data_IF_546369914168
#
_entry.id   IF_546369914168
#
_cell.length_a   1.000
_cell.length_b   1.000
_cell.length_c   1.000
_cell.angle_alpha   90.00
_cell.angle_beta   90.00
_cell.angle_gamma   90.00
#
_symmetry.space_group_name_H-M   'P 1'
#
loop_
_entity.id
_entity.type
_entity.pdbx_description
1 polymer ?
#
# COMPACT_ATOMS: atom_id res chain seq x y z
N UNK A 1 -45.69 -14.27 27.43
CA UNK A 1 -44.85 -13.82 28.70
C UNK A 1 -43.30 -13.44 28.35
N UNK A 2 -43.22 -12.39 28.00
CA UNK A 2 -42.13 -11.73 27.49
C UNK A 2 -40.69 -11.81 29.00
N UNK A 3 -40.20 -12.58 29.02
CA UNK A 3 -39.01 -12.35 30.06
C UNK A 3 -37.96 -11.67 29.66
N UNK A 4 -38.24 -9.97 30.58
CA UNK A 4 -37.13 -9.11 30.23
C UNK A 4 -35.94 -9.76 31.37
N UNK A 5 -34.76 -9.80 30.66
CA UNK A 5 -33.34 -10.22 30.67
C UNK A 5 -32.77 -9.05 31.37
N UNK A 6 -32.75 -8.47 32.54
CA UNK A 6 -31.97 -7.28 33.14
C UNK A 6 -30.79 -7.89 32.94
N UNK A 7 -29.73 -7.25 32.54
CA UNK A 7 -28.30 -7.06 32.33
C UNK A 7 -27.50 -6.28 33.45
N UNK A 8 -27.47 -6.82 34.35
CA UNK A 8 -27.13 -6.30 36.01
C UNK A 8 -25.39 -5.66 35.43
N UNK A 9 -25.45 -4.76 35.16
CA UNK A 9 -24.33 -4.23 34.54
C UNK A 9 -23.19 -3.90 36.15
N UNK A 10 -22.28 -5.01 36.05
CA UNK A 10 -21.44 -4.70 37.22
C UNK A 10 -20.17 -3.54 37.17
N UNK A 11 -20.64 -2.44 37.75
CA UNK A 11 -19.72 -1.31 37.58
C UNK A 11 -18.50 -1.68 38.61
N UNK A 12 -17.38 -2.42 37.87
CA UNK A 12 -16.23 -2.72 38.35
C UNK A 12 -15.01 -1.23 38.51
N UNK A 13 -14.50 -0.68 39.79
CA UNK A 13 -13.96 0.08 39.30
C UNK A 13 -12.67 0.61 38.47
N UNK A 14 -12.83 1.38 37.20
CA UNK A 14 -11.77 1.53 36.64
C UNK A 14 -10.71 2.18 37.20
N UNK A 15 -9.35 1.32 37.32
CA UNK A 15 -8.26 1.01 37.39
C UNK A 15 -7.88 1.25 36.21
N UNK A 16 -6.92 2.37 35.90
CA UNK A 16 -5.79 2.83 34.83
C UNK A 16 -5.97 2.77 33.28
N UNK A 17 -5.78 3.82 32.61
CA UNK A 17 -5.78 4.12 31.06
C UNK A 17 -4.55 3.16 30.57
N UNK A 18 -5.50 2.18 30.11
CA UNK A 18 -4.97 1.74 28.82
C UNK A 18 -5.90 2.10 27.70
N UNK A 19 -4.98 2.79 26.47
CA UNK A 19 -5.73 2.74 25.40
C UNK A 19 -5.82 1.56 24.88
N UNK A 20 -7.09 1.29 24.46
CA UNK A 20 -7.18 0.45 23.51
C UNK A 20 -6.18 0.47 22.55
N UNK A 21 -5.56 -0.35 22.30
CA UNK A 21 -4.97 -0.47 20.92
C UNK A 21 -5.63 -0.48 19.80
N UNK A 22 -5.23 0.37 18.56
CA UNK A 22 -6.52 0.06 17.48
C UNK A 22 -6.74 -0.89 16.95
N UNK A 23 -5.96 -2.21 16.79
CA UNK A 23 -6.24 -3.50 16.54
C UNK A 23 -7.01 -3.91 17.24
N UNK A 24 -7.11 -3.99 18.65
CA UNK A 24 -8.48 -4.63 19.68
C UNK A 24 -9.83 -3.33 19.54
N UNK A 25 -9.37 -2.16 19.24
CA UNK A 25 -10.89 -1.78 18.86
C UNK A 25 -11.24 -2.34 17.42
N UNK A 26 -10.40 -2.55 16.02
CA UNK A 26 -10.73 -3.58 14.93
C UNK A 26 -11.61 -4.81 14.97
N UNK A 27 -11.03 -5.83 15.76
CA UNK A 27 -11.21 -6.72 16.48
C UNK A 27 -12.67 -6.64 17.74
N UNK A 28 -12.93 -5.97 18.00
CA UNK A 28 -14.04 -5.91 18.87
C UNK A 28 -15.28 -5.15 17.71
N UNK A 29 -15.09 -4.59 16.74
CA UNK A 29 -15.89 -4.10 15.93
C UNK A 29 -16.04 -5.41 14.98
N UNK A 30 -15.49 -6.37 14.73
CA UNK A 30 -15.57 -7.45 13.57
C UNK A 30 -16.30 -8.10 14.69
N UNK A 31 -16.32 -8.66 15.93
CA UNK A 31 -17.23 -9.76 16.70
C UNK A 31 -18.75 -8.98 17.16
N UNK A 32 -18.51 -7.40 16.84
CA UNK A 32 -20.03 -7.05 16.94
C UNK A 32 -20.63 -6.70 15.92
N UNK A 33 -20.09 -6.85 14.81
CA UNK A 33 -20.43 -6.66 13.41
C UNK A 33 -19.93 -7.52 12.43
N UNK A 34 -20.39 -8.96 12.00
CA UNK A 34 -19.74 -10.11 11.66
C UNK A 34 -19.84 -9.90 9.88
N UNK A 35 -21.16 -8.54 9.80
CA UNK A 35 -20.98 -8.02 8.00
C UNK A 35 -20.04 -7.23 8.08
N UNK A 36 -19.04 -6.53 8.87
CA UNK A 36 -17.94 -5.41 8.47
C UNK A 36 -16.65 -6.44 7.79
N UNK A 37 -16.71 -6.09 6.73
CA UNK A 37 -15.56 -5.99 5.94
C UNK A 37 -14.59 -5.43 5.69
N UNK A 38 -13.52 -6.10 6.12
CA UNK A 38 -12.26 -5.06 6.38
C UNK A 38 -11.33 -4.81 4.79
N UNK A 39 -10.73 -3.81 4.98
CA UNK A 39 -10.58 -3.29 3.30
C UNK A 39 -9.56 -4.70 2.51
N UNK A 40 -10.06 -4.37 1.52
CA UNK A 40 -9.47 -5.57 0.81
C UNK A 40 -7.88 -5.67 0.83
N UNK A 41 -7.28 -6.72 1.61
CA UNK A 41 -5.59 -7.08 1.42
C UNK A 41 -4.91 -6.95 0.27
N UNK A 42 -4.01 -6.29 -0.25
CA UNK A 42 -3.07 -6.68 -0.75
C UNK A 42 -2.01 -7.88 -0.85
N UNK A 43 -2.27 -8.57 -1.84
CA UNK A 43 -1.46 -9.80 -1.93
C UNK A 43 -0.75 -10.24 -3.05
N UNK A 44 0.69 -9.90 -3.07
CA UNK A 44 1.28 -9.83 -4.55
C UNK A 44 2.70 -10.91 -4.03
N UNK A 45 3.27 -11.42 -5.43
CA UNK A 45 4.72 -11.56 -5.30
C UNK A 45 5.36 -11.78 -6.66
N UNK A 46 5.99 -10.15 -6.57
CA UNK A 46 6.92 -9.65 -7.65
C UNK A 46 8.19 -9.61 -7.68
N UNK A 47 9.15 -9.76 -8.83
CA UNK A 47 10.62 -9.93 -9.00
C UNK A 47 10.77 -8.13 -9.28
N UNK A 48 11.80 -7.89 -8.73
CA UNK A 48 11.95 -6.28 -9.25
C UNK A 48 13.43 -6.46 -10.67
N UNK A 49 13.95 -5.52 -10.85
CA UNK A 49 14.97 -5.41 -12.06
C UNK A 49 16.22 -6.06 -11.46
N UNK A 50 16.37 -6.32 -10.50
CA UNK A 50 17.71 -6.82 -9.74
C UNK A 50 17.49 -8.22 -9.25
N UNK A 51 16.10 -8.91 -9.82
CA UNK A 51 15.61 -10.20 -8.92
C UNK A 51 15.45 -10.07 -7.48
N UNK A 52 15.52 -9.19 -6.85
CA UNK A 52 14.81 -9.39 -5.67
C UNK A 52 13.28 -9.80 -5.54
N UNK A 53 12.59 -10.85 -4.70
CA UNK A 53 11.52 -10.49 -4.78
C UNK A 53 10.61 -9.95 -3.18
N UNK A 54 9.78 -9.66 -3.63
CA UNK A 54 8.63 -8.75 -2.75
C UNK A 54 7.47 -9.54 -2.69
N UNK A 55 6.82 -9.72 -1.54
CA UNK A 55 5.30 -10.25 -1.00
C UNK A 55 4.85 -9.57 -0.32
N UNK A 56 3.54 -9.32 -0.01
CA UNK A 56 2.55 -9.19 1.10
C UNK A 56 3.55 -9.54 2.32
N UNK A 57 4.42 -10.38 2.47
CA UNK A 57 4.93 -10.92 3.63
C UNK A 57 5.58 -10.31 4.36
N UNK A 58 7.03 -9.39 3.35
CA UNK A 58 8.14 -9.30 3.19
C UNK A 58 7.72 -7.34 3.56
N UNK A 59 6.65 -7.06 3.09
CA UNK A 59 6.55 -5.74 2.89
C UNK A 59 5.87 -5.47 3.99
N UNK A 60 5.43 -6.39 5.29
CA UNK A 60 4.50 -5.71 6.35
C UNK A 60 5.07 -5.46 7.32
N UNK A 61 4.57 -4.36 8.24
CA UNK A 61 5.10 -3.09 8.94
C UNK A 61 5.35 -1.86 8.14
N UNK A 62 5.43 -1.85 7.28
CA UNK A 62 6.32 -0.86 6.07
C UNK A 62 4.59 -0.40 5.25
N UNK A 63 4.40 0.53 5.22
CA UNK A 63 3.59 1.20 4.44
C UNK A 63 4.06 1.13 2.73
N UNK A 64 2.88 0.74 2.10
CA UNK A 64 3.27 0.12 0.66
C UNK A 64 2.95 1.14 -0.28
N UNK A 65 3.52 1.52 -1.33
CA UNK A 65 3.32 2.09 -2.35
C UNK A 65 3.13 1.51 -3.58
N UNK A 66 2.09 1.25 -4.36
CA UNK A 66 2.54 0.70 -5.90
C UNK A 66 1.99 1.82 -6.79
N UNK A 67 3.29 2.14 -7.29
CA UNK A 67 3.31 2.98 -8.61
C UNK A 67 2.65 2.42 -9.86
N UNK A 68 1.76 2.56 -10.70
CA UNK A 68 1.77 1.66 -12.11
C UNK A 68 2.19 2.74 -13.11
N UNK A 69 3.52 2.77 -13.82
CA UNK A 69 3.64 3.30 -14.71
C UNK A 69 4.41 3.30 -15.98
N UNK A 70 4.65 3.98 -17.16
CA UNK A 70 5.52 3.52 -18.31
C UNK A 70 5.93 4.52 -19.02
N UNK A 71 7.29 4.02 -19.40
CA UNK A 71 7.95 5.44 -19.93
C UNK A 71 7.57 6.22 -20.94
N UNK A 72 6.40 5.87 -21.81
CA UNK A 72 5.79 7.07 -22.45
C UNK A 72 4.85 7.47 -21.87
N UNK A 73 4.23 7.67 -20.85
CA UNK A 73 3.36 8.33 -19.76
C UNK A 73 3.67 9.71 -19.02
N UNK A 74 3.87 10.32 -19.79
CA UNK A 74 3.92 11.81 -19.50
C UNK A 74 4.06 12.26 -18.42
N UNK A 75 2.91 11.98 -17.57
CA UNK A 75 2.39 12.72 -16.16
C UNK A 75 2.79 11.91 -15.57
N UNK A 76 3.26 10.35 -15.42
CA UNK A 76 3.93 9.34 -14.72
C UNK A 76 5.74 10.07 -14.40
N UNK A 77 5.93 10.20 -15.71
CA UNK A 77 7.34 11.15 -15.50
C UNK A 77 7.68 12.16 -14.51
N UNK A 78 6.44 12.68 -14.43
CA UNK A 78 6.28 14.11 -13.81
C UNK A 78 6.31 13.64 -11.99
N UNK A 79 5.67 12.49 -11.88
CA UNK A 79 5.58 12.36 -10.57
C UNK A 79 6.93 11.39 -9.89
N UNK A 80 7.81 10.79 -10.59
CA UNK A 80 8.83 10.16 -10.41
C UNK A 80 9.61 11.34 -9.85
N UNK A 81 10.07 11.73 -9.50
CA UNK A 81 10.93 13.16 -8.72
C UNK A 81 10.49 13.08 -7.66
N UNK A 82 9.15 13.45 -7.38
CA UNK A 82 8.39 13.19 -6.29
C UNK A 82 8.29 12.26 -5.57
N UNK A 83 8.54 10.60 -6.14
CA UNK A 83 9.12 9.33 -5.19
C UNK A 83 9.91 9.16 -4.84
N UNK A 84 11.19 10.00 -5.21
CA UNK A 84 12.59 9.78 -5.46
C UNK A 84 12.83 10.67 -3.90
N UNK A 85 12.62 11.58 -4.26
CA UNK A 85 12.67 12.16 -2.42
C UNK A 85 11.84 11.76 -1.72
N UNK A 86 10.63 11.27 -1.96
CA UNK A 86 9.92 10.79 -0.40
C UNK A 86 10.72 9.70 0.20
N UNK A 87 10.79 8.60 -1.02
CA UNK A 87 11.39 6.99 -0.33
C UNK A 87 12.86 7.45 0.06
N UNK A 88 13.70 8.15 -0.53
CA UNK A 88 15.06 8.73 0.20
C UNK A 88 14.78 9.28 1.54
N UNK A 89 13.75 9.78 2.24
CA UNK A 89 13.80 10.26 3.42
C UNK A 89 12.70 8.89 4.61
N UNK A 90 12.25 8.24 3.75
CA UNK A 90 10.89 7.05 4.73
C UNK A 90 11.26 5.82 3.80
N UNK A 91 12.72 5.30 3.62
CA UNK A 91 12.38 3.82 3.21
C UNK A 91 12.68 3.44 4.75
N UNK A 92 12.73 3.94 5.68
CA UNK A 92 12.62 3.01 6.80
C UNK A 92 11.42 2.24 7.31
N UNK A 93 10.30 3.26 6.72
CA UNK A 93 9.11 2.52 7.15
C UNK A 93 8.00 2.36 5.94
N UNK A 94 8.47 3.39 4.52
CA UNK A 94 7.66 2.65 3.49
C UNK A 94 8.59 1.91 2.57
N UNK A 95 7.77 1.00 2.06
CA UNK A 95 8.50 0.48 0.30
C UNK A 95 7.63 1.18 -0.58
N UNK A 96 7.87 1.46 -1.75
CA UNK A 96 7.66 1.66 -3.31
C UNK A 96 8.13 0.89 -4.01
N UNK A 97 7.14 0.28 -4.70
CA UNK A 97 7.26 -0.12 -6.16
C UNK A 97 6.58 -0.12 -7.01
N UNK A 98 7.62 0.46 -7.85
CA UNK A 98 6.94 0.80 -9.72
C UNK A 98 7.28 -0.30 -10.11
N UNK A 99 6.05 -0.31 -11.13
CA UNK A 99 5.26 -1.68 -12.02
C UNK A 99 5.18 -0.59 -13.19
N UNK A 100 6.43 -0.98 -14.35
CA UNK A 100 5.89 -0.96 -15.18
C UNK A 100 5.18 -1.64 -16.07
N UNK A 101 4.34 -0.41 -16.91
CA UNK A 101 3.08 -1.28 -17.12
C UNK A 101 2.95 -0.90 -18.53
N UNK A 102 4.52 -1.85 -19.48
CA UNK A 102 4.53 -1.50 -21.07
C UNK A 102 5.41 -2.66 -21.00
N UNK A 103 5.31 -3.37 -22.32
CA UNK A 103 6.47 -4.76 -23.23
C UNK A 103 7.51 -4.27 -23.27
N UNK A 104 8.11 -4.14 -22.61
CA UNK A 104 9.47 -3.39 -22.50
C UNK A 104 10.68 -4.31 -22.35
N UNK A 105 12.02 -4.47 -22.35
CA UNK A 105 12.74 -4.99 -22.10
C UNK A 105 13.84 -4.03 -21.30
N UNK A 106 14.44 -4.57 -20.33
CA UNK A 106 15.43 -4.32 -19.07
C UNK A 106 16.30 -3.20 -19.64
N UNK A 107 17.09 -3.16 -20.86
CA UNK A 107 17.78 -2.12 -21.28
C UNK A 107 16.97 -0.46 -21.10
N UNK A 108 15.92 -0.65 -21.57
CA UNK A 108 15.09 0.73 -21.90
C UNK A 108 14.43 1.20 -20.63
N UNK A 109 14.62 0.46 -19.76
CA UNK A 109 13.86 0.72 -18.36
C UNK A 109 15.50 0.94 -17.21
N UNK A 110 16.40 0.72 -17.73
CA UNK A 110 17.48 0.81 -17.02
C UNK A 110 17.93 2.40 -17.64
N UNK A 111 17.97 2.84 -18.41
CA UNK A 111 17.88 4.36 -19.10
C UNK A 111 17.58 5.04 -18.26
N UNK A 112 16.17 4.52 -18.24
CA UNK A 112 15.08 5.60 -17.23
C UNK A 112 15.16 5.77 -15.98
N UNK A 113 15.57 4.57 -15.01
CA UNK A 113 16.35 4.21 -13.75
C UNK A 113 17.44 5.08 -13.70
N UNK A 114 18.66 5.30 -14.55
CA UNK A 114 19.47 6.08 -14.23
C UNK A 114 18.71 7.33 -14.24
N UNK A 115 18.09 8.16 -15.24
CA UNK A 115 17.59 9.28 -15.83
C UNK A 115 17.23 10.27 -14.90
N UNK A 116 16.08 9.17 -14.11
CA UNK A 116 15.54 10.19 -13.04
C UNK A 116 15.56 9.76 -11.84
N UNK A 117 17.30 8.92 -11.78
CA UNK A 117 17.95 8.38 -10.24
C UNK A 117 16.67 7.53 -9.31
N UNK A 118 16.02 7.09 -9.81
CA UNK A 118 15.15 5.91 -9.51
C UNK A 118 16.20 5.43 -8.13
N UNK A 119 15.14 5.40 -7.00
CA UNK A 119 15.97 4.59 -5.92
C UNK A 119 15.18 3.18 -4.89
N UNK A 120 14.12 3.29 -5.82
CA UNK A 120 13.39 2.36 -5.52
C UNK A 120 13.25 1.18 -6.19
N UNK A 121 12.60 -0.31 -5.72
CA UNK A 121 12.34 -1.35 -6.67
C UNK A 121 11.38 -1.25 -8.03
N UNK A 122 12.25 -1.48 -9.13
CA UNK A 122 11.66 -1.45 -10.02
C UNK A 122 11.05 -2.93 -10.50
N UNK A 123 10.13 -2.81 -11.21
CA UNK A 123 8.84 -4.55 -11.34
C UNK A 123 8.71 -4.10 -12.81
N UNK A 124 9.24 -5.07 -13.70
CA UNK A 124 8.53 -5.16 -15.24
C UNK A 124 6.95 -5.63 -15.63
N UNK A 125 6.65 -5.35 -16.42
CA UNK A 125 5.14 -5.88 -16.88
C UNK A 125 5.56 -7.49 -17.13
N UNK A 126 6.38 -7.62 -17.96
CA UNK A 126 6.86 -8.82 -18.41
C UNK A 126 7.40 -10.02 -17.02
N UNK A 127 7.63 -9.31 -16.02
CA UNK A 127 8.39 -10.27 -15.15
C UNK A 127 6.38 -10.17 -14.00
N UNK A 128 5.26 -10.13 -13.88
CA UNK A 128 4.02 -10.00 -13.59
C UNK A 128 3.56 -10.58 -14.55
N UNK A 129 2.56 -12.15 -13.88
CA UNK A 129 1.45 -13.08 -14.29
C UNK A 129 0.28 -12.08 -14.17
N UNK A 130 -0.68 -12.34 -14.92
CA UNK A 130 -2.01 -12.27 -15.03
C UNK A 130 -2.88 -11.99 -13.33
N UNK A 131 -2.21 -12.74 -12.86
CA UNK A 131 -2.72 -13.52 -11.37
C UNK A 131 -2.58 -12.58 -10.08
N UNK A 132 -1.37 -11.87 -10.58
CA UNK A 132 -0.78 -11.22 -9.57
C UNK A 132 -1.58 -9.28 -9.92
N UNK A 133 -1.73 -9.34 -10.88
CA UNK A 133 -2.29 -8.15 -11.08
C UNK A 133 -4.03 -8.13 -10.45
N UNK A 134 -4.53 -9.01 -10.61
CA UNK A 134 -6.09 -8.88 -9.93
C UNK A 134 -5.78 -8.88 -8.21
N UNK A 135 -4.67 -8.66 -7.78
CA UNK A 135 -4.57 -7.93 -6.32
C UNK A 135 -4.44 -6.77 -6.00
N UNK A 136 -4.10 -6.22 -7.18
CA UNK A 136 -4.20 -4.95 -7.22
C UNK A 136 -5.50 -3.59 -7.65
N UNK A 137 -6.47 -5.09 -8.25
CA UNK A 137 -7.87 -4.15 -8.52
C UNK A 137 -7.33 -4.02 -10.07
N UNK A 138 -8.33 -3.27 -10.89
CA UNK A 138 -8.35 -2.64 -11.90
C UNK A 138 -7.54 -1.63 -12.02
N UNK A 139 -7.16 -1.56 -13.17
CA UNK A 139 -5.95 -0.59 -13.61
C UNK A 139 -6.28 0.06 -14.67
N UNK A 140 -7.10 1.01 -14.83
CA UNK A 140 -7.78 1.63 -15.73
C UNK A 140 -6.89 2.60 -16.53
N UNK A 141 -6.03 3.29 -16.22
CA UNK A 141 -5.14 4.05 -16.56
C UNK A 141 -3.88 4.43 -15.72
N UNK A 142 -3.24 5.21 -16.41
CA UNK A 142 -1.42 5.50 -16.13
C UNK A 142 -1.52 7.03 -15.63
N UNK A 143 -1.09 8.07 -14.85
CA UNK A 143 -0.50 6.81 -13.60
C UNK A 143 -1.78 6.33 -12.44
N UNK A 144 -1.57 5.34 -12.00
CA UNK A 144 -2.09 4.70 -10.85
C UNK A 144 -1.41 4.73 -9.74
N UNK A 145 -1.59 4.98 -8.60
CA UNK A 145 -1.01 4.64 -7.37
C UNK A 145 -1.87 3.72 -6.15
N UNK A 146 -1.23 3.04 -5.21
CA UNK A 146 -2.16 2.05 -4.71
C UNK A 146 -1.49 2.50 -2.87
N UNK A 147 -2.19 2.98 -1.84
CA UNK A 147 -1.42 3.27 -0.91
C UNK A 147 -1.79 2.13 -0.07
N UNK A 148 -1.06 1.27 0.80
CA UNK A 148 -0.96 0.50 1.62
C UNK A 148 -1.03 0.56 2.77
N UNK A 149 -1.54 0.21 3.87
CA UNK A 149 -1.14 0.17 5.25
C UNK A 149 -0.22 -0.72 5.59
N UNK A 150 0.80 -0.65 7.00
CA UNK A 150 1.22 -1.61 7.44
C UNK A 150 0.91 -2.99 7.27
N UNK A 151 -0.67 -3.33 7.59
CA UNK A 151 -1.09 -4.27 7.84
C UNK A 151 -1.76 -4.84 7.25
N UNK A 152 -1.09 -4.59 4.87
CA UNK A 152 -1.13 -4.89 4.08
C UNK A 152 -2.81 -4.54 2.99
N UNK A 153 -3.49 -3.73 4.12
CA UNK A 153 -4.61 -2.92 3.79
C UNK A 153 -4.83 -2.15 2.45
N UNK A 154 -5.76 -1.71 1.99
CA UNK A 154 -5.48 -0.91 0.50
C UNK A 154 -6.01 0.20 1.56
N UNK A 155 -5.50 1.61 1.64
CA UNK A 155 -5.82 2.71 2.25
C UNK A 155 -6.36 3.80 1.20
N UNK A 156 -5.99 3.63 -0.37
CA UNK A 156 -6.20 4.42 -1.12
C UNK A 156 -5.68 4.19 -2.39
N UNK A 157 -6.36 4.59 -3.11
CA UNK A 157 -6.17 4.39 -5.35
C UNK A 157 -6.39 5.98 -5.68
N UNK A 158 -5.12 6.19 -6.29
CA UNK A 158 -5.04 7.78 -7.00
C UNK A 158 -4.88 7.33 -8.29
N UNK A 159 -5.91 8.14 -9.34
CA UNK A 159 -5.70 8.05 -10.57
C UNK A 159 -5.48 9.23 -11.00
N UNK A 160 -4.10 9.28 -11.77
CA UNK A 160 -2.88 10.85 -12.00
C UNK A 160 -2.10 10.69 -11.68
N UNK A 161 -1.61 11.83 -11.47
CA UNK A 161 -0.40 12.53 -10.93
C UNK A 161 -0.41 12.75 -9.71
N UNK A 162 0.56 12.13 -9.09
CA UNK A 162 0.40 12.38 -7.25
C UNK A 162 1.52 13.27 -6.78
N UNK A 163 1.55 14.14 -5.29
CA UNK A 163 2.20 14.53 -5.25
C UNK A 163 2.88 14.32 -3.83
N UNK A 164 4.27 14.87 -3.25
CA UNK A 164 4.69 14.24 -2.13
C UNK A 164 3.90 14.95 -0.66
N UNK A 165 2.75 15.61 -1.14
CA UNK A 165 1.43 15.84 0.07
C UNK A 165 0.76 15.14 -0.08
N UNK A 166 0.46 14.51 -1.41
CA UNK A 166 -0.74 13.70 -1.31
C UNK A 166 0.00 12.19 -0.45
N UNK A 167 0.83 11.89 -0.97
CA UNK A 167 1.26 10.58 -0.03
C UNK A 167 1.33 11.18 1.78
N UNK A 168 1.71 12.37 2.05
CA UNK A 168 2.27 12.55 3.54
C UNK A 168 0.55 12.57 4.29
N UNK A 169 -0.46 12.69 3.63
CA UNK A 169 -1.86 12.40 4.17
C UNK A 169 -2.22 11.05 4.47
N UNK A 170 -1.60 10.02 3.91
CA UNK A 170 -2.06 8.33 4.21
C UNK A 170 -0.86 7.89 5.06
N UNK A 171 0.44 8.17 4.82
CA UNK A 171 1.96 7.88 5.14
C UNK A 171 2.11 8.66 6.37
N UNK A 172 2.03 7.68 7.85
CA UNK A 172 2.79 8.89 8.71
C UNK A 172 3.48 8.06 9.18
N UNK A 173 4.86 9.03 10.29
CA UNK A 173 5.38 8.27 10.48
C UNK A 173 5.19 7.05 11.41
N UNK A 174 5.79 5.86 11.59
CA UNK A 174 5.56 5.23 12.54
C UNK A 174 6.36 5.25 14.22
N UNK A 175 5.61 5.41 14.95
CA UNK A 175 5.84 5.80 16.29
C UNK A 175 5.99 4.54 16.90
#
# INVERSE_FOLDING_TARGET
>A
MKKFLIILLLITPFHASQALSFSEVVDSVKELMPWYESAPKLTFELTDTNGNIFTEKNTRGKYLVVNFWASWCTPCLKEIPAFVEFYKENSGHVEILGLDFEPVNLEVIDEFIERFSINYPIVLYTHINDSEYTNFGEIVGMPTTLIGSPDGELLQTFMGEITVEDLNKYISPLT
#
